data_IF_287686205239
#
_entry.id   IF_287686205239
#
_cell.length_a   1.000
_cell.length_b   1.000
_cell.length_c   1.000
_cell.angle_alpha   90.00
_cell.angle_beta   90.00
_cell.angle_gamma   90.00
#
_symmetry.space_group_name_H-M   'P 1'
#
loop_
_entity.id
_entity.type
_entity.pdbx_description
1 polymer ?
#
# COMPACT_ATOMS: atom_id res chain seq x y z
N UNK A 1 3.45 11.30 10.97
CA UNK A 1 4.45 11.63 9.72
C UNK A 1 4.58 12.17 8.77
N UNK A 2 4.64 13.27 8.05
CA UNK A 2 4.10 13.71 6.42
C UNK A 2 5.19 14.09 5.78
N UNK A 3 5.03 13.43 4.68
CA UNK A 3 6.50 14.24 3.89
C UNK A 3 5.98 14.21 2.29
N UNK A 4 6.44 15.29 1.98
CA UNK A 4 6.37 15.17 0.27
C UNK A 4 7.37 14.70 -0.55
N UNK A 5 6.70 13.67 -1.28
CA UNK A 5 7.88 13.30 -2.20
C UNK A 5 7.25 13.32 -3.67
N UNK A 6 8.24 13.67 -4.78
CA UNK A 6 7.79 14.05 -6.38
C UNK A 6 6.46 15.02 -6.35
N UNK A 7 6.71 16.21 -5.12
CA UNK A 7 5.44 16.73 -5.07
C UNK A 7 4.21 16.09 -4.86
N UNK A 8 4.21 15.30 -4.03
CA UNK A 8 2.86 14.51 -3.71
C UNK A 8 2.90 14.99 -2.08
N UNK A 9 2.05 14.95 -1.51
CA UNK A 9 2.04 14.76 -0.10
C UNK A 9 1.32 13.51 0.62
N UNK A 10 2.21 12.46 1.32
CA UNK A 10 1.91 11.43 2.06
C UNK A 10 2.17 11.86 3.34
N UNK A 11 0.98 11.94 4.08
CA UNK A 11 0.09 12.28 5.74
C UNK A 11 -0.41 11.09 6.39
N UNK A 12 0.52 10.11 7.38
CA UNK A 12 -0.47 9.50 7.94
C UNK A 12 -1.40 9.62 8.96
N UNK A 13 -1.36 11.10 9.52
CA UNK A 13 -2.54 11.87 10.01
C UNK A 13 -3.71 11.80 9.23
N UNK A 14 -3.52 12.33 8.24
CA UNK A 14 -5.12 12.12 7.17
C UNK A 14 -5.27 10.88 6.19
N UNK A 15 -4.38 9.70 5.73
CA UNK A 15 -4.73 9.13 5.13
C UNK A 15 -5.84 7.61 6.04
N UNK A 16 -5.98 7.22 5.14
CA UNK A 16 -6.70 5.61 5.67
C UNK A 16 -5.46 4.70 6.33
N UNK A 17 -5.56 3.96 7.39
CA UNK A 17 -4.38 3.05 7.47
C UNK A 17 -5.54 1.69 7.45
N UNK A 18 -5.00 1.00 6.85
CA UNK A 18 -5.20 -0.64 6.40
C UNK A 18 -5.11 -0.98 6.96
N UNK A 19 -3.75 -1.28 7.71
CA UNK A 19 -3.22 -2.47 8.55
C UNK A 19 -1.73 -2.60 8.59
N UNK A 20 -1.64 -3.34 9.87
CA UNK A 20 0.10 -3.56 9.94
C UNK A 20 0.93 -4.24 9.92
N UNK A 21 2.14 -4.90 10.85
CA UNK A 21 2.91 -6.13 10.33
C UNK A 21 4.01 -5.89 10.55
N UNK A 22 4.78 -6.21 11.91
CA UNK A 22 5.87 -6.43 12.76
C UNK A 22 6.63 -7.41 12.74
N UNK A 23 7.54 -7.36 12.56
CA UNK A 23 8.38 -8.90 12.72
C UNK A 23 8.46 -9.65 14.09
N UNK A 24 7.76 -9.08 15.27
CA UNK A 24 7.62 -9.34 16.55
C UNK A 24 9.07 -9.21 17.46
N UNK A 25 9.58 -8.81 16.54
CA UNK A 25 10.92 -8.06 17.80
C UNK A 25 10.86 -7.34 18.64
N UNK A 26 11.32 -7.40 19.55
CA UNK A 26 11.41 -5.99 20.22
C UNK A 26 11.55 -4.57 19.86
N UNK A 27 11.08 -3.84 20.24
CA UNK A 27 11.62 -2.01 19.70
C UNK A 27 13.03 -1.94 20.09
N UNK A 28 13.15 -2.19 20.79
CA UNK A 28 14.85 -1.58 21.13
C UNK A 28 15.82 -3.10 20.41
N UNK A 29 15.65 -3.80 20.05
CA UNK A 29 15.90 -5.10 19.31
C UNK A 29 16.83 -4.62 17.90
N UNK A 30 17.82 -4.33 17.32
CA UNK A 30 18.72 -4.06 16.16
C UNK A 30 17.89 -4.19 15.12
N UNK A 31 17.28 -6.11 14.88
CA UNK A 31 16.56 -6.04 13.68
C UNK A 31 14.97 -5.91 13.37
N UNK A 32 14.50 -4.96 14.95
CA UNK A 32 13.25 -4.76 14.50
C UNK A 32 12.61 -3.75 12.92
N UNK A 33 11.45 -4.67 12.94
CA UNK A 33 10.69 -4.08 11.70
C UNK A 33 9.31 -4.11 11.95
N UNK A 34 9.02 -2.82 11.57
CA UNK A 34 7.18 -2.58 11.92
C UNK A 34 6.80 -1.51 10.72
N UNK A 35 5.62 -2.58 9.37
CA UNK A 35 5.08 -1.18 8.75
C UNK A 35 3.46 -1.42 8.92
N UNK A 36 2.93 -0.23 8.16
CA UNK A 36 1.90 0.04 7.93
C UNK A 36 1.35 0.67 6.88
N UNK A 37 0.40 -0.43 6.10
CA UNK A 37 -0.51 0.34 4.97
C UNK A 37 -1.42 1.41 5.16
N UNK A 38 -1.01 2.23 4.32
CA UNK A 38 -2.32 3.58 4.15
C UNK A 38 -2.43 3.60 2.99
N UNK A 39 -3.63 4.12 2.62
CA UNK A 39 -4.19 4.62 1.35
C UNK A 39 -4.59 6.36 1.80
N UNK A 40 -4.36 6.91 0.55
CA UNK A 40 -4.64 8.57 0.34
C UNK A 40 -6.18 8.74 0.12
N UNK A 41 -6.95 9.78 0.37
CA UNK A 41 -8.46 9.97 0.02
C UNK A 41 -8.47 9.91 -1.46
N UNK A 42 -7.41 9.89 -2.52
CA UNK A 42 -7.21 10.25 -3.82
C UNK A 42 -6.78 9.06 -4.02
N UNK A 43 -6.88 7.93 -2.78
CA UNK A 43 -6.29 6.31 -3.57
C UNK A 43 -5.18 5.99 -3.96
N UNK A 44 -4.49 6.48 -4.12
CA UNK A 44 -3.17 5.82 -3.81
C UNK A 44 -1.89 5.23 -2.39
N UNK A 45 -1.43 4.63 -2.48
CA UNK A 45 -0.86 3.72 -1.54
C UNK A 45 0.17 3.98 -1.15
N UNK A 46 0.79 4.00 0.40
CA UNK A 46 1.82 4.20 0.58
C UNK A 46 1.89 3.16 1.80
N UNK A 47 3.45 3.28 2.38
CA UNK A 47 3.78 2.43 3.48
C UNK A 47 4.63 3.23 4.31
N UNK A 48 4.12 3.65 5.58
CA UNK A 48 5.17 4.01 7.01
C UNK A 48 5.78 2.62 7.82
N UNK A 49 6.92 2.84 7.39
CA UNK A 49 8.00 1.92 8.19
C UNK A 49 8.93 2.55 9.04
N UNK A 50 9.32 1.72 10.02
CA UNK A 50 10.41 1.80 11.11
C UNK A 50 10.93 0.92 11.06
N UNK A 51 12.48 1.17 11.91
CA UNK A 51 12.90 0.02 12.34
C UNK A 51 14.39 0.53 12.96
N UNK A 52 14.92 -0.98 13.57
CA UNK A 52 16.16 -0.31 14.14
C UNK A 52 17.33 -0.75 13.38
N UNK A 53 18.92 -0.74 13.93
CA UNK A 53 19.87 -0.51 13.13
C UNK A 53 20.32 -0.94 11.38
N UNK A 54 19.31 -2.86 11.93
CA UNK A 54 19.47 -3.98 11.18
C UNK A 54 18.49 -3.98 10.01
N UNK A 55 17.10 -3.02 10.02
CA UNK A 55 15.77 -3.17 9.26
C UNK A 55 16.68 -2.07 7.77
N UNK A 56 15.55 -2.45 7.14
CA UNK A 56 15.13 -1.68 5.90
C UNK A 56 15.09 -0.07 6.52
N UNK A 57 14.84 0.29 6.99
CA UNK A 57 14.76 1.42 7.51
C UNK A 57 15.37 2.00 8.45
N UNK A 58 16.79 0.98 8.46
CA UNK A 58 17.57 1.80 9.28
C UNK A 58 18.47 3.04 8.49
N UNK A 59 18.91 3.96 9.41
CA UNK A 59 19.29 5.40 8.66
C UNK A 59 20.99 5.20 9.37
N UNK A 60 22.01 5.73 8.44
CA UNK A 60 23.85 6.45 8.61
C UNK A 60 23.28 7.04 9.75
N UNK A 61 24.55 7.00 10.58
CA UNK A 61 24.53 7.98 11.75
C UNK A 61 25.60 8.48 11.60
N UNK A 62 26.86 7.81 10.85
CA UNK A 62 28.19 8.15 10.93
C UNK A 62 29.13 7.06 10.54
N UNK A 63 30.18 7.24 10.47
CA UNK A 63 31.35 6.05 9.70
C UNK A 63 31.06 5.09 9.59
N UNK A 64 30.14 3.96 8.72
CA UNK A 64 29.58 2.40 9.22
C UNK A 64 28.86 2.54 10.63
N UNK A 65 27.75 3.74 10.69
CA UNK A 65 27.49 3.46 12.05
C UNK A 65 25.78 3.71 11.31
N UNK A 66 24.78 2.87 12.09
CA UNK A 66 23.43 3.01 11.73
C UNK A 66 22.67 2.65 12.97
N UNK A 67 21.16 3.75 12.35
CA UNK A 67 20.35 3.85 13.63
C UNK A 67 19.20 3.78 12.95
N UNK A 68 18.24 3.80 14.18
CA UNK A 68 17.04 3.92 13.88
C UNK A 68 16.33 4.81 12.94
N UNK A 69 15.64 3.87 12.27
CA UNK A 69 15.01 4.97 11.43
C UNK A 69 13.64 4.81 11.14
N UNK A 70 12.85 5.47 10.38
CA UNK A 70 11.56 5.83 9.93
C UNK A 70 11.17 6.35 8.28
N UNK A 71 10.30 5.84 7.67
CA UNK A 71 10.04 6.42 6.45
C UNK A 71 8.91 6.30 5.78
N UNK A 72 8.57 6.40 4.75
CA UNK A 72 7.20 7.21 3.99
C UNK A 72 7.80 6.38 2.45
N UNK A 73 7.07 5.00 2.23
CA UNK A 73 7.31 4.84 0.73
C UNK A 73 6.14 4.75 -0.34
N UNK A 74 6.17 5.18 -1.06
CA UNK A 74 4.44 5.50 -2.10
C UNK A 74 4.88 4.09 -2.55
N UNK A 75 3.83 3.09 -2.92
CA UNK A 75 3.41 1.93 -3.61
C UNK A 75 2.70 2.08 -4.56
N UNK A 76 2.83 1.57 -5.85
CA UNK A 76 1.98 1.23 -6.65
C UNK A 76 0.87 0.42 -6.18
N UNK A 77 -0.60 0.73 -7.17
CA UNK A 77 -1.28 -0.70 -6.57
C UNK A 77 -1.18 -1.95 -6.70
N UNK A 78 -0.57 -2.71 -7.65
CA UNK A 78 0.31 -3.77 -7.55
C UNK A 78 1.46 -4.59 -6.39
N UNK A 79 2.05 -3.05 -6.11
CA UNK A 79 3.14 -3.60 -4.68
C UNK A 79 2.36 -3.34 -3.44
N UNK A 80 1.52 -2.45 -3.35
CA UNK A 80 0.41 -2.18 -2.05
C UNK A 80 -0.30 -3.39 -1.61
N UNK A 81 -0.88 -4.07 -3.11
CA UNK A 81 -1.76 -5.90 -2.97
C UNK A 81 -0.28 -6.55 -2.45
N UNK A 82 0.74 -6.87 -3.20
CA UNK A 82 1.26 -8.02 -2.85
C UNK A 82 1.65 -7.81 -1.33
N UNK A 83 1.79 -6.39 -0.82
CA UNK A 83 2.29 -6.47 0.69
C UNK A 83 1.17 -6.53 1.22
N UNK A 84 -0.51 -6.53 0.73
CA UNK A 84 -1.65 -6.84 1.69
C UNK A 84 -1.28 -8.23 2.00
N UNK A 85 -1.63 -9.28 0.44
CA UNK A 85 -1.34 -10.68 0.57
C UNK A 85 -0.27 -11.29 1.36
N UNK A 86 0.56 -11.02 1.81
CA UNK A 86 1.81 -11.41 2.26
C UNK A 86 1.62 -10.73 4.00
N UNK A 87 1.02 -10.23 4.41
CA UNK A 87 1.24 -9.43 5.86
C UNK A 87 -0.38 -9.64 6.62
N UNK A 88 -1.51 -9.29 5.72
CA UNK A 88 -2.87 -8.76 5.92
C UNK A 88 -3.43 -10.58 6.43
N UNK A 89 -4.67 -10.73 7.08
CA UNK A 89 -6.11 -11.79 6.53
C UNK A 89 -6.31 -11.57 5.45
N UNK A 90 -6.94 -12.79 4.59
CA UNK A 90 -7.98 -12.85 3.71
C UNK A 90 -9.08 -11.69 3.74
N UNK A 91 -9.63 -11.50 4.93
CA UNK A 91 -10.51 -10.63 4.90
C UNK A 91 -10.11 -8.95 4.53
N UNK A 92 -9.30 -8.65 5.01
CA UNK A 92 -9.15 -7.33 5.19
C UNK A 92 -8.31 -7.15 3.60
N UNK A 93 -7.27 -7.64 3.36
CA UNK A 93 -6.79 -8.04 1.77
C UNK A 93 -8.18 -7.52 0.71
N UNK A 94 -9.53 -8.64 0.99
CA UNK A 94 -10.44 -8.35 0.03
C UNK A 94 -11.42 -7.27 0.15
N UNK A 95 -11.13 -6.59 1.37
CA UNK A 95 -11.91 -5.37 1.90
C UNK A 95 -11.13 -4.34 1.02
N UNK A 96 -10.04 -4.47 0.77
CA UNK A 96 -9.48 -3.33 -0.20
C UNK A 96 -9.02 -3.30 -1.62
N UNK A 97 -9.22 -4.93 -1.88
CA UNK A 97 -8.88 -5.22 -2.93
C UNK A 97 -9.55 -5.36 -4.01
N UNK A 98 -11.11 -6.27 -3.36
CA UNK A 98 -11.62 -6.95 -4.12
C UNK A 98 -11.76 -8.75 -3.99
N UNK A 99 -12.65 -9.52 -4.18
CA UNK A 99 -12.05 -10.97 -4.39
C UNK A 99 -11.38 -11.45 -5.28
N UNK A 100 -10.31 -12.33 -4.62
CA UNK A 100 -9.65 -12.90 -5.60
C UNK A 100 -10.50 -13.25 -6.92
N UNK A 101 -10.43 -13.17 -8.02
CA UNK A 101 -10.89 -14.16 -9.12
C UNK A 101 -9.81 -15.26 -9.63
N UNK A 102 -9.98 -16.50 -9.78
CA UNK A 102 -8.97 -17.45 -10.18
C UNK A 102 -9.72 -17.82 -11.16
N UNK A 103 -10.09 -17.47 -12.35
CA UNK A 103 -10.36 -17.77 -13.50
C UNK A 103 -9.05 -17.41 -14.54
N UNK A 104 -8.45 -19.03 -14.68
CA UNK A 104 -7.01 -19.06 -15.53
C UNK A 104 -7.38 -18.22 -16.88
N UNK A 105 -8.58 -18.08 -17.61
CA UNK A 105 -8.77 -17.52 -18.81
C UNK A 105 -8.88 -16.05 -18.65
N UNK A 106 -8.44 -15.67 -17.34
CA UNK A 106 -8.32 -13.63 -17.34
C UNK A 106 -6.85 -13.34 -17.45
N UNK A 107 -6.47 -12.23 -18.42
CA UNK A 107 -5.17 -11.72 -18.18
C UNK A 107 -5.50 -10.54 -17.40
N UNK A 108 -4.05 -9.96 -16.42
CA UNK A 108 -4.05 -9.01 -15.94
C UNK A 108 -3.41 -8.32 -16.98
N UNK A 109 -4.16 -7.06 -17.02
CA UNK A 109 -3.50 -5.65 -18.32
C UNK A 109 -3.41 -4.59 -17.05
N UNK A 110 -2.09 -3.95 -17.26
CA UNK A 110 -1.88 -2.26 -16.72
C UNK A 110 -1.56 -1.39 -17.78
N UNK A 111 -2.58 -0.63 -17.31
CA UNK A 111 -3.21 0.40 -18.37
C UNK A 111 -2.84 2.21 -17.27
N UNK A 112 -2.45 2.62 -18.17
CA UNK A 112 -1.73 4.15 -17.33
C UNK A 112 -2.85 4.60 -17.77
N UNK A 113 -3.70 5.47 -16.99
CA UNK A 113 -5.19 6.49 -17.00
C UNK A 113 -4.66 7.60 -16.25
N UNK A 114 -5.46 8.62 -16.29
CA UNK A 114 -5.55 9.88 -15.61
C UNK A 114 -6.27 9.39 -14.54
N UNK A 115 -5.63 9.96 -13.25
CA UNK A 115 -5.88 9.80 -11.94
C UNK A 115 -8.02 9.95 -11.90
N UNK A 116 -8.62 10.94 -12.67
CA UNK A 116 -10.05 11.15 -12.45
C UNK A 116 -10.53 10.38 -13.15
N UNK A 117 -9.81 10.00 -14.11
CA UNK A 117 -10.96 8.73 -14.63
C UNK A 117 -11.05 7.42 -14.69
N UNK A 118 -9.75 6.89 -13.54
CA UNK A 118 -9.72 5.48 -12.88
C UNK A 118 -10.69 5.80 -11.50
N UNK A 119 -10.73 7.14 -11.08
CA UNK A 119 -11.34 7.16 -9.98
C UNK A 119 -13.05 7.52 -10.33
N UNK A 120 -13.19 7.50 -11.13
CA UNK A 120 -14.85 7.92 -12.00
C UNK A 120 -15.20 6.55 -12.01
N UNK A 121 -14.15 5.49 -12.74
CA UNK A 121 -14.47 4.18 -12.91
C UNK A 121 -14.78 3.38 -11.59
N UNK A 122 -13.92 3.59 -10.74
CA UNK A 122 -14.32 3.27 -9.65
C UNK A 122 -15.71 3.41 -8.80
N UNK A 123 -16.23 4.49 -8.74
CA UNK A 123 -17.36 4.84 -8.42
C UNK A 123 -18.39 4.39 -8.79
N UNK A 124 -17.89 4.22 -10.21
CA UNK A 124 -19.20 3.79 -11.10
C UNK A 124 -19.62 2.37 -10.79
N UNK A 125 -18.19 1.20 -10.64
CA UNK A 125 -18.37 0.42 -10.50
C UNK A 125 -18.86 -0.06 -9.06
N UNK A 126 -18.52 0.57 -8.00
CA UNK A 126 -18.72 0.50 -6.64
C UNK A 126 -20.58 0.92 -6.38
N UNK A 127 -21.08 1.79 -7.54
CA UNK A 127 -22.30 2.02 -7.52
C UNK A 127 -23.35 0.86 -8.15
N UNK A 128 -22.59 0.10 -8.99
CA UNK A 128 -23.08 -0.99 -9.57
C UNK A 128 -23.05 -2.23 -8.90
N UNK A 129 -22.17 -2.54 -7.48
CA UNK A 129 -21.97 -3.39 -7.22
C UNK A 129 -20.97 -4.21 -8.31
N UNK A 130 -20.19 -3.88 -8.82
CA UNK A 130 -18.97 -4.65 -9.56
C UNK A 130 -17.61 -4.14 -8.99
N UNK A 131 -17.10 -5.06 -9.10
CA UNK A 131 -15.70 -5.23 -9.49
C UNK A 131 -14.94 -3.96 -10.54
N UNK A 132 -14.20 -3.69 -10.49
CA UNK A 132 -13.40 -2.60 -11.55
C UNK A 132 -13.47 -3.66 -12.59
N UNK A 133 -12.83 -4.28 -12.52
CA UNK A 133 -12.42 -5.09 -13.50
C UNK A 133 -13.84 -5.68 -14.41
N UNK A 134 -14.78 -6.25 -13.58
CA UNK A 134 -16.13 -6.67 -14.31
C UNK A 134 -16.69 -5.39 -14.40
N UNK A 135 -16.90 -4.33 -14.06
CA UNK A 135 -17.39 -2.66 -14.52
C UNK A 135 -16.84 -2.37 -16.03
N UNK A 136 -15.35 -2.52 -15.73
CA UNK A 136 -14.87 -2.71 -17.22
C UNK A 136 -15.17 -3.17 -18.70
N UNK A 137 -15.37 -4.69 -18.14
CA UNK A 137 -15.74 -6.15 -19.35
C UNK A 137 -16.99 -5.48 -19.74
N UNK A 138 -18.15 -4.85 -18.90
CA UNK A 138 -19.82 -4.59 -18.69
C UNK A 138 -19.72 -3.25 -19.82
N UNK A 139 -18.75 -2.70 -19.80
CA UNK A 139 -18.78 -1.40 -20.92
C UNK A 139 -18.40 -1.87 -22.61
N UNK A 140 -17.92 -2.99 -22.96
CA UNK A 140 -17.37 -3.46 -24.14
C UNK A 140 -18.16 -4.71 -24.49
#
# INVERSE_FOLDING_TARGET
>A
MKKIINGKSYDTSTAERIGGWSNNMSSSDFGYCSEELFRKKTGEFFLYGEGGPRSRYAVSSGNNEWGYGQSIIPLTYEAASKWAEEHLPAEQYEAIFGEVEEDNSRMAVTLSLAASTVEKAKRAAAQQGKSLSAYIESLI
#
